data_IF_226212138789
#
_entry.id   IF_226212138789
#
_cell.length_a   1.000
_cell.length_b   1.000
_cell.length_c   1.000
_cell.angle_alpha   90.00
_cell.angle_beta   90.00
_cell.angle_gamma   90.00
#
_symmetry.space_group_name_H-M   'P 1'
#
loop_
_entity.id
_entity.type
_entity.pdbx_description
1 polymer ?
#
# COMPACT_ATOMS: atom_id res chain seq x y z
N UNK A 1 -19.61 -13.14 5.82
CA UNK A 1 -19.57 -12.95 4.42
C UNK A 1 -18.65 -11.41 4.36
N UNK A 2 -17.51 -11.63 4.00
CA UNK A 2 -16.38 -10.93 4.33
C UNK A 2 -16.55 -9.43 3.35
N UNK A 3 -16.54 -8.20 4.61
CA UNK A 3 -16.27 -7.03 4.51
C UNK A 3 -15.44 -6.77 3.33
N UNK A 4 -15.85 -5.84 1.97
CA UNK A 4 -14.75 -5.48 0.89
C UNK A 4 -13.96 -4.41 1.49
N UNK A 5 -13.35 -4.61 2.46
CA UNK A 5 -11.93 -3.09 2.44
C UNK A 5 -11.75 -2.68 1.13
N UNK A 6 -12.39 -2.56 0.65
CA UNK A 6 -11.98 -1.87 -0.73
C UNK A 6 -11.51 -0.73 -0.89
N UNK A 7 -10.07 -0.36 -0.78
CA UNK A 7 -9.81 1.02 -1.47
C UNK A 7 -10.14 1.74 -2.37
N UNK A 8 -11.24 2.91 -2.39
CA UNK A 8 -12.30 3.17 -3.50
C UNK A 8 -11.94 3.28 -4.64
N UNK A 9 -12.54 1.96 -5.64
CA UNK A 9 -12.39 2.13 -6.86
C UNK A 9 -11.93 3.52 -7.77
N UNK A 10 -12.63 4.04 -7.68
CA UNK A 10 -12.50 5.68 -7.72
C UNK A 10 -11.51 6.54 -7.08
N UNK A 11 -11.10 6.40 -6.38
CA UNK A 11 -9.67 6.98 -5.39
C UNK A 11 -8.73 6.47 -6.54
N UNK A 12 -8.22 5.20 -6.81
CA UNK A 12 -6.67 4.49 -7.19
C UNK A 12 -7.19 4.96 -8.95
N UNK A 13 -8.52 4.91 -9.41
CA UNK A 13 -8.50 5.38 -10.75
C UNK A 13 -8.08 7.11 -11.00
N UNK A 14 -8.66 7.72 -9.90
CA UNK A 14 -8.14 8.96 -10.01
C UNK A 14 -6.78 9.49 -9.72
N UNK A 15 -6.08 8.42 -8.71
CA UNK A 15 -4.86 9.06 -8.59
C UNK A 15 -4.21 8.53 -9.66
N UNK A 16 -4.12 7.23 -10.36
CA UNK A 16 -3.56 6.98 -11.93
C UNK A 16 -3.56 8.04 -12.75
N UNK A 17 -4.63 8.70 -12.80
CA UNK A 17 -4.71 9.84 -13.77
C UNK A 17 -4.28 11.02 -13.04
N UNK A 18 -4.26 11.20 -12.27
CA UNK A 18 -3.29 12.26 -11.41
C UNK A 18 -1.83 12.35 -12.12
N UNK A 19 -1.19 11.06 -11.88
CA UNK A 19 0.29 10.95 -12.04
C UNK A 19 0.74 10.57 -13.01
N UNK A 20 -0.67 10.18 -13.61
CA UNK A 20 0.06 9.31 -15.56
C UNK A 20 -0.07 10.96 -16.16
N UNK A 21 -1.01 11.72 -15.62
CA UNK A 21 -1.10 13.19 -16.65
C UNK A 21 0.18 13.87 -16.20
N UNK A 22 0.73 14.23 -14.54
CA UNK A 22 2.11 14.86 -14.42
C UNK A 22 3.04 14.32 -15.09
N UNK A 23 3.20 12.49 -15.13
CA UNK A 23 4.66 12.10 -15.56
C UNK A 23 4.11 12.34 -17.53
N UNK A 24 3.59 12.54 -17.79
CA UNK A 24 3.08 13.07 -19.38
C UNK A 24 4.06 14.36 -19.61
N UNK A 25 3.60 15.51 -18.58
CA UNK A 25 3.89 16.74 -18.87
C UNK A 25 5.09 16.98 -18.73
N UNK A 26 6.04 16.04 -17.69
CA UNK A 26 7.77 16.50 -17.57
C UNK A 26 7.96 15.46 -18.91
N UNK A 27 7.74 14.48 -19.26
CA UNK A 27 8.38 13.66 -20.30
C UNK A 27 7.72 14.14 -21.57
N UNK A 28 7.18 15.37 -21.55
CA UNK A 28 6.90 16.42 -23.32
C UNK A 28 7.87 17.63 -22.92
N UNK A 29 8.39 17.68 -21.85
CA UNK A 29 8.94 18.74 -21.07
C UNK A 29 10.45 18.32 -21.48
N UNK A 30 11.38 17.11 -21.40
CA UNK A 30 12.70 16.48 -21.51
C UNK A 30 12.39 16.40 -23.25
N UNK A 31 11.70 15.83 -23.90
CA UNK A 31 11.71 15.64 -25.12
C UNK A 31 11.83 16.79 -26.24
N UNK A 32 11.18 18.23 -25.62
CA UNK A 32 11.56 19.17 -26.32
C UNK A 32 12.72 20.29 -25.44
N UNK A 33 13.62 19.34 -25.12
CA UNK A 33 15.21 19.80 -24.83
C UNK A 33 15.07 21.58 -24.45
N UNK A 34 14.22 21.79 -23.64
CA UNK A 34 13.75 23.09 -23.16
C UNK A 34 14.58 23.53 -21.86
N UNK A 35 15.47 22.50 -21.69
CA UNK A 35 16.25 22.90 -19.86
C UNK A 35 17.32 22.73 -20.47
N UNK A 36 18.18 23.40 -19.17
CA UNK A 36 19.50 23.51 -18.63
C UNK A 36 19.35 21.92 -18.37
N UNK A 37 21.18 21.39 -17.98
CA UNK A 37 21.34 20.07 -18.00
C UNK A 37 21.12 19.23 -16.91
N UNK A 38 21.43 20.07 -16.20
CA UNK A 38 20.95 19.79 -14.15
C UNK A 38 19.30 19.97 -14.13
N UNK A 39 18.86 20.75 -14.48
CA UNK A 39 17.21 20.49 -14.99
C UNK A 39 16.13 19.37 -15.27
N UNK A 40 17.32 18.87 -16.43
CA UNK A 40 16.85 17.41 -16.99
C UNK A 40 17.19 16.39 -16.05
N UNK A 41 18.14 16.42 -15.10
CA UNK A 41 18.48 15.32 -14.35
C UNK A 41 17.63 15.31 -13.29
N UNK A 42 16.98 16.23 -12.70
CA UNK A 42 15.71 15.94 -11.45
C UNK A 42 14.22 15.72 -12.02
N UNK A 43 14.42 16.18 -13.66
CA UNK A 43 13.01 15.60 -14.32
C UNK A 43 13.07 14.33 -14.23
N UNK A 44 13.97 13.69 -14.32
CA UNK A 44 14.09 12.19 -15.17
C UNK A 44 13.84 11.21 -13.67
N UNK A 45 15.10 11.87 -13.14
CA UNK A 45 14.71 11.42 -11.33
C UNK A 45 12.85 11.24 -10.86
N UNK A 46 12.31 12.46 -11.35
CA UNK A 46 11.05 12.91 -10.49
C UNK A 46 9.89 12.17 -11.25
N UNK A 47 10.46 11.91 -13.08
CA UNK A 47 9.67 10.76 -13.90
C UNK A 47 9.88 9.00 -13.80
N UNK A 48 10.97 8.58 -12.81
CA UNK A 48 11.45 7.57 -12.26
C UNK A 48 10.13 7.31 -11.36
N UNK A 49 10.32 8.46 -10.45
CA UNK A 49 9.30 8.11 -9.05
C UNK A 49 7.89 7.69 -9.29
N UNK A 50 7.34 8.78 -10.16
CA UNK A 50 6.12 8.48 -11.07
C UNK A 50 6.06 7.50 -11.91
N UNK A 51 7.17 6.74 -12.29
CA UNK A 51 6.52 5.01 -12.73
C UNK A 51 6.62 4.09 -11.93
N UNK A 52 7.64 4.31 -10.73
CA UNK A 52 7.75 3.52 -9.95
C UNK A 52 6.18 3.52 -8.73
N UNK A 53 5.99 4.68 -8.69
CA UNK A 53 4.30 4.73 -8.03
C UNK A 53 2.94 4.47 -8.67
N UNK A 54 3.14 4.83 -10.54
CA UNK A 54 2.18 3.91 -11.11
C UNK A 54 2.52 2.37 -10.97
N UNK A 55 3.40 1.88 -11.18
CA UNK A 55 3.83 0.21 -10.93
C UNK A 55 2.91 -0.54 -9.78
N UNK A 56 3.28 0.67 -8.75
CA UNK A 56 2.82 -0.33 -6.89
C UNK A 56 1.03 0.43 -7.03
N UNK A 57 0.40 1.22 -7.87
CA UNK A 57 -0.98 0.67 -8.51
C UNK A 57 -1.36 0.14 -9.41
N UNK A 58 -0.46 -0.47 -10.20
CA UNK A 58 -1.06 -1.48 -11.06
C UNK A 58 -0.60 -3.16 -10.91
N UNK A 59 0.19 -2.71 -9.89
CA UNK A 59 0.25 -4.24 -8.72
C UNK A 59 -0.69 -4.47 -8.54
N UNK A 60 -0.96 -5.93 -8.87
CA UNK A 60 -2.11 -6.36 -7.79
C UNK A 60 -1.60 -6.56 -6.68
N UNK A 61 -2.12 -5.99 -5.75
CA UNK A 61 -0.75 -6.31 -4.69
C UNK A 61 -1.20 -7.69 -4.00
N UNK A 62 0.04 -7.87 -3.64
CA UNK A 62 0.26 -8.70 -2.16
C UNK A 62 -1.33 -8.63 -1.66
N UNK A 63 -2.71 -8.64 -1.92
CA UNK A 63 -3.47 -8.91 -1.03
C UNK A 63 -3.47 -9.21 0.10
N UNK A 64 -2.97 -10.30 0.00
CA UNK A 64 -2.78 -10.99 1.32
C UNK A 64 -1.29 -11.56 1.66
N UNK A 65 -1.74 -11.66 3.06
CA UNK A 65 -0.53 -11.99 3.69
C UNK A 65 0.08 -13.31 3.34
N UNK A 66 1.43 -13.61 2.82
CA UNK A 66 2.06 -14.98 2.62
C UNK A 66 1.84 -16.02 3.83
N UNK A 67 1.65 -15.74 4.84
CA UNK A 67 1.40 -16.55 6.24
C UNK A 67 0.32 -16.68 6.06
N UNK A 68 -0.46 -15.83 6.81
CA UNK A 68 -1.97 -16.10 7.21
C UNK A 68 -3.20 -16.08 6.10
N UNK A 69 -3.18 -15.30 4.94
CA UNK A 69 -4.02 -14.88 3.81
C UNK A 69 -4.64 -13.67 4.15
N UNK A 70 -4.05 -13.33 5.14
CA UNK A 70 -5.62 -12.09 5.17
C UNK A 70 -5.01 -10.85 4.96
N UNK A 71 -5.56 -9.93 4.75
CA UNK A 71 -5.14 -8.29 3.87
C UNK A 71 -4.11 -7.78 4.64
N UNK A 72 -2.99 -7.50 3.83
CA UNK A 72 -2.21 -6.77 4.40
C UNK A 72 -2.65 -4.92 4.17
N UNK A 73 -2.64 -4.39 5.40
CA UNK A 73 -3.24 -3.35 5.66
C UNK A 73 -2.66 -2.24 4.70
N UNK A 74 -3.70 -1.01 4.94
CA UNK A 74 -2.88 -0.41 3.39
C UNK A 74 -1.62 0.54 4.28
N UNK A 75 -1.68 0.90 5.43
CA UNK A 75 -0.97 1.89 5.91
C UNK A 75 0.48 0.71 6.05
N UNK A 76 0.40 -0.41 6.21
CA UNK A 76 1.77 -1.37 6.21
C UNK A 76 2.11 -1.25 5.05
N UNK A 77 1.52 -1.37 3.57
CA UNK A 77 1.98 -1.44 2.69
C UNK A 77 2.31 -0.03 2.01
N UNK A 78 1.44 1.45 1.96
CA UNK A 78 1.92 2.77 2.45
C UNK A 78 3.86 2.65 3.03
N UNK A 79 4.24 1.69 3.98
CA UNK A 79 5.05 2.02 4.51
C UNK A 79 6.19 1.30 4.42
N UNK A 80 6.17 0.02 4.65
CA UNK A 80 6.74 -0.70 3.17
C UNK A 80 6.09 -1.50 2.15
N UNK A 81 6.32 -1.29 1.29
CA UNK A 81 5.61 -1.89 0.11
C UNK A 81 5.67 -2.84 -0.16
N UNK A 82 6.96 -3.59 -0.52
CA UNK A 82 7.72 -4.75 -0.61
C UNK A 82 7.01 -5.29 0.46
N UNK A 83 6.31 -5.97 1.39
CA UNK A 83 6.28 -6.45 2.24
C UNK A 83 5.43 -7.26 1.95
N UNK A 84 5.50 -9.00 2.09
CA UNK A 84 5.19 -9.91 1.90
C UNK A 84 4.02 -10.63 3.81
N UNK A 85 4.48 -9.95 4.35
CA UNK A 85 3.45 -10.39 5.67
C UNK A 85 3.10 -8.91 5.96
N UNK A 86 1.91 -9.69 6.78
CA UNK A 86 0.56 -8.98 7.39
C UNK A 86 1.63 -8.14 8.42
N UNK A 87 1.07 -7.20 9.64
CA UNK A 87 1.89 -6.46 10.45
C UNK A 87 2.01 -7.69 11.57
N UNK A 88 1.24 -8.01 11.87
CA UNK A 88 0.99 -9.59 13.19
C UNK A 88 1.91 -11.04 12.71
N UNK A 89 1.61 -11.28 11.09
CA UNK A 89 2.86 -12.56 10.98
C UNK A 89 4.47 -11.71 10.57
N UNK A 90 4.87 -10.88 10.55
CA UNK A 90 5.59 -9.93 10.62
C UNK A 90 5.95 -10.01 12.34
N UNK A 91 5.95 -8.81 13.26
CA UNK A 91 5.95 -9.42 14.41
C UNK A 91 6.78 -10.82 15.04
N UNK A 92 5.72 -11.51 14.51
CA UNK A 92 6.26 -13.24 14.97
C UNK A 92 7.13 -13.85 14.02
N UNK A 93 7.46 -13.49 12.81
CA UNK A 93 8.33 -13.85 12.31
C UNK A 93 9.67 -13.16 12.61
N UNK A 94 9.66 -12.02 13.25
CA UNK A 94 10.86 -11.37 13.85
C UNK A 94 11.29 -11.77 15.58
N UNK A 95 9.86 -12.44 15.97
CA UNK A 95 9.98 -12.94 17.60
C UNK A 95 10.62 -14.42 17.33
N UNK A 96 9.54 -15.34 16.88
CA UNK A 96 10.74 -16.87 16.94
C UNK A 96 10.09 -17.64 15.52
N UNK A 97 11.17 -18.35 15.40
CA UNK A 97 10.55 -19.50 14.72
C UNK A 97 10.13 -20.74 15.78
N UNK A 98 9.75 -22.04 15.42
CA UNK A 98 7.88 -21.80 14.91
C UNK A 98 7.36 -22.81 16.17
N UNK A 99 5.46 -22.52 15.62
CA UNK A 99 4.98 -23.19 16.20
C UNK A 99 3.49 -23.24 15.15
N UNK A 100 3.11 -24.59 14.49
CA UNK A 100 1.90 -24.82 13.79
C UNK A 100 0.85 -24.94 14.34
N UNK A 101 -0.82 -24.31 15.05
CA UNK A 101 -1.66 -24.40 15.33
C UNK A 101 -2.79 -23.67 14.36
N UNK A 102 -3.15 -24.48 13.82
CA UNK A 102 -4.18 -24.56 12.83
C UNK A 102 -5.56 -24.18 12.98
N UNK A 103 -6.42 -23.18 13.21
CA UNK A 103 -8.09 -23.13 13.54
C UNK A 103 -8.00 -22.47 15.02
N UNK A 104 -8.85 -21.58 15.21
CA UNK A 104 -10.37 -20.76 15.21
C UNK A 104 -10.65 -20.10 14.90
N UNK A 105 -11.82 -19.45 14.32
CA UNK A 105 -12.45 -18.31 14.19
C UNK A 105 -12.27 -17.26 15.16
N UNK A 106 -13.19 -16.47 15.20
CA UNK A 106 -13.24 -15.08 15.95
C UNK A 106 -13.95 -15.35 17.14
N UNK A 107 -12.97 -15.22 18.88
CA UNK A 107 -13.59 -14.13 19.97
C UNK A 107 -12.73 -13.53 19.85
N UNK A 108 -14.05 -12.56 19.23
CA UNK A 108 -14.21 -10.93 20.20
C UNK A 108 -15.26 -10.58 20.20
N UNK A 109 -15.90 -11.31 21.13
CA UNK A 109 -17.29 -11.13 21.78
C UNK A 109 -16.03 -9.48 22.32
N UNK A 110 -16.77 -8.20 21.51
CA UNK A 110 -16.70 -7.19 22.38
C UNK A 110 -17.38 -6.88 23.62
N UNK A 111 -16.51 -6.97 24.68
CA UNK A 111 -17.00 -6.85 26.14
C UNK A 111 -17.67 -5.49 26.37
N UNK A 112 -19.24 -5.71 26.30
CA UNK A 112 -20.14 -4.87 26.51
C UNK A 112 -20.16 -4.10 28.19
N UNK A 113 -19.05 -3.66 28.26
CA UNK A 113 -18.47 -3.60 29.61
C UNK A 113 -17.68 -2.23 30.10
N UNK A 114 -17.56 -1.21 28.58
CA UNK A 114 -17.44 0.16 28.91
C UNK A 114 -17.88 1.09 28.34
N UNK A 115 -18.98 1.70 29.62
CA UNK A 115 -19.37 2.86 29.55
C UNK A 115 -18.85 3.17 30.82
N UNK A 116 -18.42 4.08 31.22
CA UNK A 116 -18.38 4.62 32.86
C UNK A 116 -19.28 5.80 32.25
N UNK A 117 -20.36 5.76 33.13
CA UNK A 117 -21.62 6.95 32.83
C UNK A 117 -21.15 8.04 33.64
N UNK A 118 -20.84 8.89 32.47
CA UNK A 118 -20.57 10.75 32.44
C UNK A 118 -22.05 11.62 33.03
N UNK A 119 -21.38 11.43 34.46
CA UNK A 119 -21.97 12.46 35.46
C UNK A 119 -22.36 13.75 35.07
#
# INVERSE_FOLDING_TARGET
>A
MAEREYADPGARDHLRAVLSERRERLMNFLRRGALPIGLSDDIVEEVDHLDSALARLDAPGASACARCGEPISLTRRTLVPDTGLCTACALVAEGLAPGRDRRDGPSSTWDAEFLPEIG
#
